data_IF_055000350448
#
_entry.id   IF_055000350448
#
_cell.length_a   1.000
_cell.length_b   1.000
_cell.length_c   1.000
_cell.angle_alpha   90.00
_cell.angle_beta   90.00
_cell.angle_gamma   90.00
#
_symmetry.space_group_name_H-M   'P 1'
#
loop_
_entity.id
_entity.type
_entity.pdbx_description
1 polymer ?
#
# COMPACT_ATOMS: atom_id res chain seq x y z
N UNK A 1 20.90 -4.02 18.37
CA UNK A 1 19.42 -3.81 17.41
C UNK A 1 18.47 -2.62 17.77
N UNK A 2 18.73 -1.35 17.27
CA UNK A 2 17.17 -0.23 17.78
C UNK A 2 16.30 -0.72 16.97
N UNK A 3 15.17 -0.85 17.62
CA UNK A 3 14.22 -1.45 17.22
C UNK A 3 13.70 0.43 16.63
N UNK A 4 13.66 0.86 16.13
CA UNK A 4 12.58 1.87 15.16
C UNK A 4 11.73 1.79 15.54
N UNK A 5 10.86 2.93 15.79
CA UNK A 5 9.74 3.60 16.05
C UNK A 5 8.64 3.00 14.39
N UNK A 6 7.82 2.15 14.51
CA UNK A 6 7.33 2.20 13.17
C UNK A 6 5.78 3.19 13.48
N UNK A 7 5.48 3.44 11.75
CA UNK A 7 5.00 4.28 11.25
C UNK A 7 3.51 4.28 12.08
N UNK A 8 2.77 5.43 12.58
CA UNK A 8 1.37 4.82 12.77
C UNK A 8 0.89 5.65 12.01
N UNK A 9 -0.80 5.42 11.72
CA UNK A 9 -1.67 6.03 11.01
C UNK A 9 -1.49 7.98 11.23
N UNK A 10 -1.41 8.41 12.20
CA UNK A 10 -1.31 9.29 12.11
C UNK A 10 -0.16 9.97 11.47
N UNK A 11 1.21 9.16 11.67
CA UNK A 11 2.43 9.83 10.36
C UNK A 11 1.69 9.51 9.15
N UNK A 12 0.86 8.61 8.67
CA UNK A 12 0.33 8.35 7.24
C UNK A 12 -0.52 9.55 6.87
N UNK A 13 -1.45 9.68 7.63
CA UNK A 13 -2.65 10.84 7.52
C UNK A 13 -1.54 12.14 7.52
N UNK A 14 -0.60 12.19 7.98
CA UNK A 14 0.33 13.70 8.01
C UNK A 14 1.16 13.97 6.63
N UNK A 15 1.38 12.93 5.80
CA UNK A 15 1.50 13.13 4.34
C UNK A 15 0.90 13.44 3.02
N UNK A 16 -0.20 13.59 4.01
CA UNK A 16 -1.02 14.16 3.00
C UNK A 16 -1.84 15.78 3.30
N UNK A 17 -1.52 15.96 4.29
CA UNK A 17 -2.09 17.38 5.69
C UNK A 17 -3.46 17.50 5.82
N UNK A 18 -3.88 18.17 6.29
CA UNK A 18 -5.08 18.17 7.11
C UNK A 18 -6.30 18.25 6.02
N UNK A 19 -5.92 19.36 4.70
CA UNK A 19 -6.96 19.96 3.57
C UNK A 19 -7.19 18.94 3.03
N UNK A 20 -6.14 18.20 2.52
CA UNK A 20 -6.54 16.60 1.04
C UNK A 20 -6.97 15.43 2.36
N UNK A 21 -6.35 15.80 3.23
CA UNK A 21 -7.08 14.16 3.47
C UNK A 21 -8.47 14.69 3.91
N UNK A 22 -9.04 15.43 4.48
CA UNK A 22 -10.71 15.70 4.57
C UNK A 22 -10.85 15.48 3.36
N UNK A 23 -10.48 16.25 2.53
CA UNK A 23 -11.03 16.55 0.99
C UNK A 23 -11.47 14.37 0.36
N UNK A 24 -10.20 14.14 0.56
CA UNK A 24 -10.26 12.42 -0.18
C UNK A 24 -11.00 11.42 0.79
N UNK A 25 -10.95 11.85 2.34
CA UNK A 25 -12.26 11.14 3.03
C UNK A 25 -13.83 11.39 2.53
N UNK A 26 -14.12 12.52 2.16
CA UNK A 26 -15.25 13.24 1.98
C UNK A 26 -15.20 12.37 0.64
N UNK A 27 -14.86 12.65 -0.55
CA UNK A 27 -14.89 12.07 -1.78
C UNK A 27 -15.40 10.79 -1.85
N UNK A 28 -14.67 9.97 -1.20
CA UNK A 28 -14.64 8.34 -0.82
C UNK A 28 -15.59 8.11 -0.03
N UNK A 29 -15.88 8.55 0.74
CA UNK A 29 -17.30 8.21 1.74
C UNK A 29 -18.64 8.63 1.38
N UNK A 30 -18.52 9.78 -0.29
CA UNK A 30 -20.13 10.34 -0.82
C UNK A 30 -20.04 9.44 -1.71
N UNK A 31 -19.04 8.68 -1.86
CA UNK A 31 -19.33 7.80 -3.53
C UNK A 31 -19.58 6.43 -2.65
N UNK A 32 -19.53 6.18 -1.64
CA UNK A 32 -19.28 4.55 -1.14
C UNK A 32 -20.44 4.65 0.25
N UNK A 33 -21.39 5.20 0.36
CA UNK A 33 -22.74 5.27 1.12
C UNK A 33 -22.54 4.16 2.08
N UNK A 34 -22.75 2.94 1.73
CA UNK A 34 -22.91 1.68 2.43
C UNK A 34 -21.48 1.88 3.27
N UNK A 35 -20.55 1.81 3.33
CA UNK A 35 -19.32 1.86 3.67
C UNK A 35 -19.27 2.42 5.01
N UNK A 36 -18.49 2.18 5.98
CA UNK A 36 -18.13 3.31 7.37
C UNK A 36 -17.54 3.84 7.24
N UNK A 37 -17.16 5.18 7.23
CA UNK A 37 -16.08 5.57 7.39
C UNK A 37 -14.56 5.97 8.11
N UNK A 38 -14.43 4.91 8.94
CA UNK A 38 -13.46 3.98 9.29
C UNK A 38 -12.68 3.23 8.16
N UNK A 39 -13.65 2.58 7.43
CA UNK A 39 -13.80 1.57 6.40
C UNK A 39 -12.37 2.28 5.38
N UNK A 40 -13.11 3.49 5.26
CA UNK A 40 -12.80 3.95 4.14
C UNK A 40 -11.21 5.16 4.23
N UNK A 41 -11.23 5.89 5.70
CA UNK A 41 -9.90 5.98 6.22
C UNK A 41 -8.94 4.83 6.36
N UNK A 42 -9.06 3.92 6.15
CA UNK A 42 -8.00 2.64 6.31
C UNK A 42 -7.85 2.35 4.74
N UNK A 43 -8.63 2.25 4.02
CA UNK A 43 -8.45 2.46 2.68
C UNK A 43 -7.39 3.19 2.42
N UNK A 44 -7.36 4.55 2.65
CA UNK A 44 -6.76 5.72 2.54
C UNK A 44 -5.01 5.55 3.14
N UNK A 45 -5.36 5.63 4.18
CA UNK A 45 -4.05 4.27 4.85
C UNK A 45 -3.05 3.94 4.46
N UNK A 46 -3.97 2.66 3.60
CA UNK A 46 -3.33 1.48 3.38
C UNK A 46 -2.66 1.99 1.62
N UNK A 47 -3.55 2.79 1.40
CA UNK A 47 -3.07 3.30 -0.22
C UNK A 47 -1.52 4.14 0.31
N UNK A 48 -1.92 5.04 1.28
CA UNK A 48 -0.11 5.64 1.97
C UNK A 48 0.93 5.09 2.34
N UNK A 49 0.24 3.86 2.75
CA UNK A 49 1.25 3.01 2.88
C UNK A 49 1.87 1.98 1.70
N UNK A 50 1.25 2.08 0.81
CA UNK A 50 1.32 1.32 -0.21
C UNK A 50 2.54 2.31 -0.94
N UNK A 51 2.38 3.31 -1.17
CA UNK A 51 3.22 4.56 -1.91
C UNK A 51 4.07 4.89 -1.01
N UNK A 52 4.52 4.81 0.01
CA UNK A 52 5.46 4.79 1.46
C UNK A 52 6.09 3.68 1.06
N UNK A 53 5.91 2.35 0.65
CA UNK A 53 6.95 1.50 0.68
C UNK A 53 7.07 1.53 -1.14
N UNK A 54 6.73 1.50 -1.80
CA UNK A 54 7.40 2.19 -3.45
C UNK A 54 7.99 3.09 -3.09
N UNK A 55 8.12 4.14 -2.84
CA UNK A 55 8.94 5.30 -2.33
C UNK A 55 10.06 5.13 -1.42
N UNK A 56 9.83 4.46 -0.41
CA UNK A 56 10.98 4.05 0.11
C UNK A 56 12.64 2.93 -0.58
N UNK A 57 11.56 1.83 -0.84
CA UNK A 57 12.23 0.34 -1.00
C UNK A 57 12.24 0.58 -2.98
N UNK A 58 12.75 1.59 -3.69
CA UNK A 58 12.87 1.59 -4.94
C UNK A 58 13.19 0.28 -5.70
N UNK A 59 14.81 0.36 -4.98
CA UNK A 59 15.77 -0.76 -6.15
C UNK A 59 14.80 -2.60 -5.37
N UNK A 60 13.98 -2.60 -4.45
CA UNK A 60 13.30 -3.57 -4.10
C UNK A 60 12.08 -4.07 -5.23
N UNK A 61 11.25 -2.54 -4.81
CA UNK A 61 10.21 -2.57 -5.46
C UNK A 61 9.66 -2.30 -6.71
N UNK A 62 10.41 -1.24 -7.56
CA UNK A 62 10.84 -0.48 -8.52
C UNK A 62 9.81 -1.61 -9.65
N UNK A 63 9.01 -0.91 -10.40
CA UNK A 63 8.55 -1.58 -11.10
C UNK A 63 7.47 -2.83 -10.75
N UNK A 64 7.84 -3.34 -9.74
CA UNK A 64 6.62 -4.43 -9.34
C UNK A 64 4.88 -3.86 -9.03
N UNK A 65 4.19 -4.41 -9.70
CA UNK A 65 2.85 -4.23 -9.15
C UNK A 65 2.73 -5.32 -7.84
N UNK A 66 2.33 -4.37 -7.07
CA UNK A 66 2.03 -4.78 -5.87
C UNK A 66 0.52 -5.23 -6.24
N UNK A 67 -0.05 -6.58 -5.43
CA UNK A 67 -1.56 -6.47 -5.49
C UNK A 67 -2.41 -6.26 -4.74
N UNK A 68 -2.63 -4.66 -4.59
CA UNK A 68 -3.22 -3.82 -4.21
C UNK A 68 -4.96 -4.53 -4.55
N UNK A 69 -6.06 -4.35 -3.59
CA UNK A 69 -7.50 -4.35 -3.97
C UNK A 69 -7.70 -3.12 -4.76
N UNK A 70 -8.86 -2.87 -5.54
CA UNK A 70 -9.34 -2.29 -6.90
C UNK A 70 -9.11 -0.78 -6.01
N UNK A 71 -10.06 -0.81 -4.77
CA UNK A 71 -10.42 0.30 -4.18
C UNK A 71 -8.81 1.25 -3.66
N UNK A 72 -7.98 1.19 -3.71
CA UNK A 72 -6.76 1.53 -2.95
C UNK A 72 -6.07 1.87 -4.45
N UNK A 73 -5.98 1.31 -5.50
CA UNK A 73 -5.61 2.01 -6.90
C UNK A 73 -6.45 3.00 -7.20
N UNK A 74 -8.06 2.54 -6.75
CA UNK A 74 -9.10 4.85 -6.99
C UNK A 74 -8.56 5.66 -6.05
N UNK A 75 -7.83 5.07 -5.35
CA UNK A 75 -7.43 6.34 -4.26
C UNK A 75 -6.04 7.13 -4.82
N UNK A 76 -5.33 5.97 -5.11
CA UNK A 76 -4.10 6.53 -5.67
C UNK A 76 -4.31 7.29 -7.13
N UNK A 77 -4.98 6.40 -7.82
CA UNK A 77 -5.46 7.64 -8.90
C UNK A 77 -6.18 8.89 -8.88
N UNK A 78 -6.84 9.09 -7.78
CA UNK A 78 -7.83 10.51 -7.18
C UNK A 78 -6.56 11.24 -7.13
N UNK A 79 -5.57 10.57 -6.06
CA UNK A 79 -4.30 11.53 -5.79
C UNK A 79 -2.81 12.22 -6.93
N UNK A 80 -3.24 11.33 -8.23
CA UNK A 80 -2.72 11.62 -9.47
C UNK A 80 -3.34 12.78 -9.89
N UNK A 81 -4.65 12.79 -10.05
CA UNK A 81 -5.46 14.23 -10.74
C UNK A 81 -4.89 14.99 -9.71
N UNK A 82 -4.52 15.58 -8.34
CA UNK A 82 -4.43 16.43 -7.70
C UNK A 82 -2.85 16.60 -7.92
N UNK A 83 -2.82 17.15 -9.20
CA UNK A 83 -1.27 16.78 -9.40
C UNK A 83 -0.13 17.89 -9.00
N UNK A 84 -0.37 18.90 -8.55
CA UNK A 84 0.23 19.90 -7.44
C UNK A 84 0.80 18.64 -6.17
N UNK A 85 -0.43 18.69 -5.62
CA UNK A 85 -0.53 17.93 -4.34
C UNK A 85 0.25 16.59 -4.54
N UNK A 86 -0.01 15.62 -5.34
CA UNK A 86 0.35 14.69 -5.71
C UNK A 86 2.50 14.91 -5.83
N UNK A 87 2.73 15.55 -6.71
CA UNK A 87 3.88 15.77 -6.74
C UNK A 87 4.62 16.43 -5.40
N UNK A 88 4.08 16.88 -5.28
CA UNK A 88 4.73 17.57 -3.32
C UNK A 88 4.24 16.24 -2.59
N UNK A 89 3.38 15.25 -2.48
CA UNK A 89 3.62 13.98 -1.65
C UNK A 89 5.05 12.99 -2.19
N UNK A 90 4.93 13.27 -3.52
CA UNK A 90 6.23 11.89 -4.22
C UNK A 90 7.10 13.00 -3.55
N UNK A 91 7.72 14.04 -4.10
CA UNK A 91 9.12 14.76 -4.06
C UNK A 91 9.39 15.08 -3.34
N UNK A 92 8.75 15.85 -2.09
CA UNK A 92 8.28 16.08 -0.95
C UNK A 92 8.47 15.58 0.59
N UNK A 93 7.52 14.81 0.94
CA UNK A 93 6.66 14.39 1.91
C UNK A 93 7.06 12.68 1.70
N UNK A 94 7.21 11.82 0.93
CA UNK A 94 7.45 10.50 0.68
C UNK A 94 9.39 10.28 0.97
N UNK A 95 9.45 9.46 1.68
CA UNK A 95 10.75 9.21 1.60
C UNK A 95 11.89 9.01 0.68
N UNK A 96 11.18 8.53 -0.34
CA UNK A 96 12.43 8.39 -1.65
C UNK A 96 12.38 9.83 -2.15
N UNK A 97 11.64 10.63 -2.01
CA UNK A 97 12.03 12.09 -2.91
C UNK A 97 12.05 12.18 -4.41
N UNK A 98 10.73 10.88 -5.01
CA UNK A 98 10.97 10.99 -6.54
C UNK A 98 9.33 10.83 -6.94
N UNK A 99 9.02 10.86 -8.33
CA UNK A 99 7.73 11.04 -8.45
C UNK A 99 7.48 9.77 -8.97
N UNK A 100 6.58 9.28 -8.55
CA UNK A 100 6.10 7.58 -8.44
C UNK A 100 4.94 7.73 -9.85
N UNK A 101 5.48 7.35 -10.87
CA UNK A 101 4.81 6.78 -12.21
C UNK A 101 3.69 5.87 -11.81
N UNK A 102 2.82 6.11 -11.94
CA UNK A 102 1.51 5.20 -12.67
C UNK A 102 1.54 4.65 -13.52
N UNK A 103 1.19 3.14 -14.03
CA UNK A 103 0.79 2.71 -15.29
C UNK A 103 -0.26 2.09 -15.05
N UNK A 104 -1.47 2.19 -15.90
CA UNK A 104 -2.69 1.60 -16.31
C UNK A 104 -2.46 -0.06 -17.10
N UNK A 105 -1.46 -0.83 -16.60
CA UNK A 105 -1.22 -2.13 -17.15
C UNK A 105 -2.04 -3.18 -16.18
N UNK A 106 -2.42 -3.84 -16.92
CA UNK A 106 -3.57 -5.18 -16.18
C UNK A 106 -3.07 -5.95 -15.87
N UNK A 107 -3.13 -6.70 -14.42
CA UNK A 107 -2.13 -7.38 -13.95
C UNK A 107 -1.81 -8.54 -14.84
N UNK A 108 -2.87 -9.12 -15.26
CA UNK A 108 -3.02 -10.24 -16.74
C UNK A 108 -1.69 -9.57 -17.54
N UNK A 109 -1.71 -8.80 -17.94
CA UNK A 109 -0.30 -8.07 -19.02
C UNK A 109 0.76 -8.33 -18.54
N UNK A 110 1.23 -8.07 -16.93
CA UNK A 110 2.14 -8.35 -16.32
C UNK A 110 2.64 -8.96 -16.17
N UNK A 111 2.10 -10.52 -15.94
CA UNK A 111 2.28 -11.64 -15.51
C UNK A 111 2.49 -12.57 -16.61
N UNK A 112 2.66 -11.94 -18.20
CA UNK A 112 2.62 -12.70 -19.22
C UNK A 112 4.30 -12.95 -19.36
N UNK A 113 4.83 -12.01 -18.32
CA UNK A 113 6.25 -12.20 -18.95
C UNK A 113 7.36 -13.06 -17.37
N UNK A 114 6.88 -12.55 -16.02
CA UNK A 114 7.45 -13.53 -15.20
C UNK A 114 7.09 -15.19 -15.14
N UNK A 115 8.03 -15.71 -14.47
CA UNK A 115 8.03 -17.00 -14.17
C UNK A 115 7.06 -17.37 -12.87
N UNK A 116 6.33 -18.37 -13.22
CA UNK A 116 5.36 -18.53 -11.80
C UNK A 116 6.09 -18.55 -10.50
N UNK A 117 7.37 -18.90 -10.35
CA UNK A 117 8.01 -18.77 -8.96
C UNK A 117 8.78 -17.04 -8.94
N UNK A 118 8.92 -16.56 -9.97
CA UNK A 118 9.05 -15.27 -9.86
C UNK A 118 8.20 -14.35 -9.38
N UNK A 119 6.57 -14.35 -9.97
CA UNK A 119 5.52 -13.98 -9.88
C UNK A 119 5.43 -13.84 -8.53
N UNK A 120 5.65 -15.46 -7.81
CA UNK A 120 5.28 -15.49 -6.55
C UNK A 120 6.24 -14.84 -5.41
N UNK A 121 7.27 -14.54 -6.07
CA UNK A 121 8.41 -13.83 -5.10
C UNK A 121 8.24 -12.48 -4.97
N UNK A 122 7.38 -11.21 -5.94
CA UNK A 122 7.46 -10.28 -6.31
C UNK A 122 6.07 -10.02 -5.13
N UNK A 123 4.85 -10.82 -5.22
CA UNK A 123 4.04 -10.64 -4.69
C UNK A 123 4.07 -11.11 -3.47
N UNK A 124 5.17 -11.61 -2.60
CA UNK A 124 5.80 -11.80 -1.55
C UNK A 124 6.65 -10.78 -1.12
N UNK A 125 7.71 -10.27 -1.50
CA UNK A 125 9.15 -9.44 -0.90
C UNK A 125 8.34 -8.45 -0.52
N UNK A 126 7.06 -7.82 -0.71
CA UNK A 126 7.01 -6.80 -0.04
C UNK A 126 6.72 -6.41 1.41
N UNK A 127 6.14 -7.91 1.92
CA UNK A 127 5.34 -8.10 3.23
C UNK A 127 6.51 -7.96 4.20
N UNK A 128 7.73 -8.25 4.35
CA UNK A 128 9.03 -8.18 5.64
C UNK A 128 8.93 -6.76 5.43
N UNK A 129 8.85 -5.82 4.47
CA UNK A 129 9.01 -4.05 4.28
C UNK A 129 7.75 -3.50 4.84
N UNK A 130 7.20 -4.27 4.28
CA UNK A 130 5.65 -3.52 5.24
C UNK A 130 5.60 -3.77 6.42
N UNK A 131 5.96 -4.72 7.42
CA UNK A 131 5.98 -4.83 8.78
C UNK A 131 7.11 -4.36 9.58
N UNK A 132 8.36 -3.68 8.65
CA UNK A 132 9.58 -3.31 8.94
C UNK A 132 8.99 -2.04 8.71
N UNK A 133 8.06 -1.06 8.24
CA UNK A 133 7.78 0.19 8.31
C UNK A 133 6.50 0.66 9.56
N UNK A 134 5.53 -0.49 9.12
CA UNK A 134 3.85 -0.07 9.82
C UNK A 134 3.86 -1.03 10.88
N UNK A 135 4.46 -2.07 11.24
CA UNK A 135 4.60 -2.80 12.69
C UNK A 135 3.37 -4.30 11.59
N UNK A 136 3.10 -5.07 12.22
CA UNK A 136 2.25 -6.73 11.58
C UNK A 136 0.77 -6.18 11.51
N UNK A 137 0.38 -6.79 10.03
CA UNK A 137 -0.87 -6.56 9.86
C UNK A 137 -1.96 -7.27 10.67
N UNK A 138 -3.11 -6.50 11.00
CA UNK A 138 -4.26 -6.26 12.08
C UNK A 138 -5.67 -6.78 11.27
N UNK A 139 -6.23 -7.62 11.65
CA UNK A 139 -8.03 -8.14 11.16
C UNK A 139 -8.31 -7.15 9.83
N UNK A 140 -8.30 -5.95 9.96
CA UNK A 140 -8.66 -4.78 9.19
C UNK A 140 -7.82 -4.62 8.03
N UNK A 141 -6.79 -5.04 8.09
CA UNK A 141 -5.83 -4.65 7.11
C UNK A 141 -6.34 -5.94 5.96
N UNK A 142 -6.76 -7.22 6.22
CA UNK A 142 -7.03 -8.07 5.21
C UNK A 142 -8.33 -7.90 4.43
N UNK A 143 -9.14 -6.59 4.08
CA UNK A 143 -9.90 -6.43 3.46
C UNK A 143 -9.28 -5.32 2.01
N UNK A 144 -7.66 -4.90 2.10
CA UNK A 144 -7.48 -3.87 1.66
C UNK A 144 -6.02 -4.79 0.78
N UNK A 145 -5.65 -5.96 1.09
CA UNK A 145 -4.09 -6.71 0.62
C UNK A 145 -4.60 -8.15 0.06
N UNK A 146 -4.61 -8.57 -0.87
CA UNK A 146 -5.00 -9.59 -1.80
C UNK A 146 -4.53 -10.72 -1.20
N UNK A 147 -3.05 -10.17 -1.16
CA UNK A 147 -2.01 -11.60 -0.75
C UNK A 147 -2.35 -11.84 0.84
N UNK A 148 -1.94 -11.06 1.73
CA UNK A 148 -2.19 -11.19 2.79
C UNK A 148 -3.83 -11.99 3.47
N UNK A 149 -4.50 -11.23 2.45
CA UNK A 149 -5.88 -12.01 2.72
C UNK A 149 -5.60 -13.86 2.66
N UNK A 150 -5.56 -13.74 1.27
CA UNK A 150 -5.41 -15.21 0.69
C UNK A 150 -4.22 -15.96 1.50
N UNK A 151 -3.07 -15.32 1.84
CA UNK A 151 -2.16 -16.82 3.50
C UNK A 151 -2.97 -16.76 4.61
N UNK A 152 -3.86 -15.74 4.90
CA UNK A 152 -4.72 -15.94 6.05
C UNK A 152 -5.95 -17.33 5.98
N UNK A 153 -6.71 -16.66 5.13
CA UNK A 153 -7.88 -17.14 4.52
C UNK A 153 -7.75 -18.81 4.10
N UNK A 154 -7.05 -18.71 2.92
CA UNK A 154 -6.87 -19.54 2.26
C UNK A 154 -6.00 -20.75 2.84
N UNK A 155 -4.73 -20.39 2.68
CA UNK A 155 -3.58 -20.95 3.30
C UNK A 155 -3.50 -21.27 4.86
N UNK A 156 -4.58 -20.76 5.49
CA UNK A 156 -4.58 -20.86 7.33
C UNK A 156 -3.08 -20.19 8.10
N UNK A 157 -2.68 -19.50 7.51
CA UNK A 157 -1.23 -18.64 8.19
C UNK A 157 -1.52 -17.99 9.38
N UNK A 158 -1.70 -17.74 10.39
CA UNK A 158 -1.94 -16.43 11.45
C UNK A 158 -1.22 -15.26 10.68
N UNK A 159 -1.45 -14.10 11.18
CA UNK A 159 -0.93 -12.72 11.05
C UNK A 159 0.41 -12.81 11.41
N UNK A 160 1.00 -13.22 12.25
CA UNK A 160 1.95 -13.51 13.27
C UNK A 160 2.53 -13.89 12.22
N UNK A 161 2.65 -15.10 11.83
CA UNK A 161 3.13 -15.97 10.71
C UNK A 161 3.58 -15.06 9.71
N UNK A 162 2.56 -15.04 8.83
CA UNK A 162 2.49 -13.64 8.24
C UNK A 162 3.82 -12.50 8.06
N UNK A 163 3.92 -11.77 9.38
CA UNK A 163 4.49 -10.86 9.59
C UNK A 163 5.95 -11.52 9.75
N UNK A 164 5.95 -12.78 10.13
CA UNK A 164 7.32 -13.50 10.80
C UNK A 164 8.04 -13.88 9.30
N UNK A 165 7.09 -13.90 7.81
CA UNK A 165 7.92 -14.30 6.62
C UNK A 165 9.45 -13.06 6.53
N UNK A 166 10.27 -14.05 5.77
CA UNK A 166 12.01 -13.09 5.91
C UNK A 166 11.86 -12.98 4.28
N UNK A 167 12.43 -11.95 4.00
CA UNK A 167 12.93 -11.72 2.47
C UNK A 167 13.75 -13.06 2.27
N UNK A 168 13.50 -13.33 0.92
CA UNK A 168 14.56 -14.63 0.20
C UNK A 168 15.55 -13.48 -0.42
N UNK A 169 16.62 -13.88 -0.23
CA UNK A 169 17.92 -12.83 -0.34
C UNK A 169 18.47 -13.39 -2.15
#
# INVERSE_FOLDING_TARGET
MTRGRTLSTYDMKSLLGESLHAEIVRHFTDGTPDAPVDFVERQITECLRYLYLVSRHREQLGGLFLPVEQDIDEIWHYLILQTREYRTLCEERLPGRFFIHHRSIAYEEYQQEPGREQALEEALRWIPLYCREFGPFDEGALPHWTIVRFLHEEMGLSLAAIADLKQVA
#
